data_IF_024830859765
#
_entry.id   IF_024830859765
#
_cell.length_a   1.000
_cell.length_b   1.000
_cell.length_c   1.000
_cell.angle_alpha   90.00
_cell.angle_beta   90.00
_cell.angle_gamma   90.00
#
_symmetry.space_group_name_H-M   'P 1'
#
loop_
_entity.id
_entity.type
_entity.pdbx_description
1 polymer ?
#
# COMPACT_ATOMS: atom_id res chain seq x y z
N UNK A 1 22.86 -6.79 -6.24
CA UNK A 1 22.35 -5.52 -5.75
C UNK A 1 21.09 -5.97 -4.86
N UNK A 2 20.94 -5.14 -4.09
CA UNK A 2 20.01 -4.97 -3.17
C UNK A 2 18.20 -5.21 -3.94
N UNK A 3 17.29 -6.00 -3.07
CA UNK A 3 15.85 -6.02 -3.58
C UNK A 3 15.23 -5.48 -3.02
N UNK A 4 14.19 -4.38 -3.68
CA UNK A 4 13.32 -4.02 -3.07
C UNK A 4 11.86 -4.19 -3.87
N UNK A 5 11.25 -4.74 -2.63
CA UNK A 5 10.07 -5.65 -3.72
C UNK A 5 8.96 -4.72 -3.18
N UNK A 6 8.08 -4.37 -4.63
CA UNK A 6 6.37 -3.04 -4.31
C UNK A 6 5.34 -4.00 -4.45
N UNK A 7 4.94 -4.14 -3.86
CA UNK A 7 2.86 -4.65 -3.54
C UNK A 7 2.60 -3.61 -3.83
N UNK A 8 1.83 -4.23 -4.85
CA UNK A 8 0.70 -3.17 -5.41
C UNK A 8 1.36 -1.92 -6.04
N UNK A 9 2.54 -2.62 -6.76
CA UNK A 9 3.36 -1.99 -7.94
C UNK A 9 2.33 -1.81 -9.40
N UNK A 10 1.62 -2.30 -9.67
CA UNK A 10 0.36 -2.12 -10.95
C UNK A 10 -0.71 -1.06 -10.41
N UNK A 11 -0.63 -1.03 -9.29
CA UNK A 11 -2.00 -0.31 -8.64
C UNK A 11 -1.52 1.64 -9.14
N UNK A 12 -2.12 2.35 -9.36
CA UNK A 12 -1.59 4.13 -9.49
C UNK A 12 -0.23 4.60 -8.72
N UNK A 13 -0.47 4.55 -7.42
CA UNK A 13 0.82 4.84 -6.59
C UNK A 13 1.71 4.38 -6.95
N UNK A 14 1.51 2.97 -6.99
CA UNK A 14 2.62 1.62 -7.54
C UNK A 14 3.23 2.77 -8.61
N UNK A 15 3.00 2.52 -9.41
CA UNK A 15 3.46 3.08 -10.99
C UNK A 15 4.90 4.28 -10.77
N UNK A 16 3.36 5.45 -10.77
CA UNK A 16 3.99 6.54 -9.93
C UNK A 16 5.53 5.97 -9.40
N UNK A 17 5.45 5.47 -7.89
CA UNK A 17 6.35 5.39 -6.95
C UNK A 17 7.73 4.18 -8.09
N UNK A 18 7.18 3.22 -8.54
CA UNK A 18 8.29 2.63 -8.96
C UNK A 18 8.91 3.67 -10.45
N UNK A 19 8.50 4.29 -11.09
CA UNK A 19 8.54 5.40 -12.53
C UNK A 19 9.46 6.40 -11.77
N UNK A 20 9.36 7.03 -10.54
CA UNK A 20 10.54 8.06 -9.27
C UNK A 20 11.51 7.47 -9.11
N UNK A 21 11.60 5.80 -8.27
CA UNK A 21 12.88 5.07 -8.59
C UNK A 21 13.59 5.55 -9.44
N UNK A 22 13.36 4.82 -10.37
CA UNK A 22 13.94 4.55 -11.78
C UNK A 22 14.73 5.87 -12.19
N UNK A 23 13.65 7.20 -12.10
CA UNK A 23 14.08 8.67 -12.66
C UNK A 23 15.36 8.83 -11.77
N UNK A 24 15.99 8.06 -10.07
CA UNK A 24 16.08 8.87 -9.36
C UNK A 24 17.13 7.94 -8.62
N UNK A 25 16.99 6.78 -9.15
CA UNK A 25 17.70 5.90 -7.90
C UNK A 25 18.36 4.45 -9.23
N UNK A 26 18.18 4.99 -10.15
CA UNK A 26 19.07 3.64 -11.52
C UNK A 26 19.98 3.42 -11.38
N UNK A 27 20.50 2.70 -11.61
CA UNK A 27 22.18 2.30 -12.03
C UNK A 27 22.67 1.93 -10.33
N UNK A 28 22.16 2.38 -9.64
CA UNK A 28 22.26 2.09 -8.54
C UNK A 28 22.79 0.72 -7.20
N UNK A 29 23.07 0.84 -6.08
CA UNK A 29 23.25 -0.41 -5.44
C UNK A 29 21.55 -1.67 -5.21
N UNK A 30 20.38 -0.90 -5.59
CA UNK A 30 18.81 -1.25 -5.56
C UNK A 30 18.41 -1.65 -6.98
N UNK A 31 17.33 -3.06 -6.36
CA UNK A 31 16.82 -3.47 -7.94
C UNK A 31 15.19 -3.34 -7.41
N UNK A 32 14.38 -2.65 -8.06
CA UNK A 32 13.31 -2.93 -8.04
C UNK A 32 12.80 -4.03 -8.41
N UNK A 33 11.88 -4.95 -7.91
CA UNK A 33 10.96 -5.87 -8.02
C UNK A 33 9.53 -5.49 -7.86
N UNK A 34 8.63 -5.92 -9.38
CA UNK A 34 7.59 -5.08 -8.93
C UNK A 34 6.18 -6.19 -8.59
N UNK A 35 4.93 -6.01 -7.85
CA UNK A 35 4.10 -7.05 -8.09
C UNK A 35 2.56 -6.42 -7.83
N UNK A 36 2.10 -7.16 -8.57
CA UNK A 36 0.81 -6.59 -8.38
C UNK A 36 -0.48 -8.09 -8.34
N UNK A 37 -1.81 -7.69 -8.70
CA UNK A 37 -3.03 -8.78 -8.70
C UNK A 37 -3.34 -8.94 -10.83
N UNK A 38 -2.95 -7.82 -11.58
CA UNK A 38 -3.23 -7.60 -12.89
C UNK A 38 -1.90 -8.51 -13.45
N UNK A 39 -2.57 -8.73 -14.88
CA UNK A 39 -1.87 -9.22 -16.08
C UNK A 39 -1.27 -7.76 -16.74
N UNK A 40 0.16 -7.68 -17.01
CA UNK A 40 0.36 -6.18 -17.69
C UNK A 40 1.85 -6.33 -18.18
N UNK A 41 2.26 -5.86 -19.00
CA UNK A 41 3.62 -5.42 -19.39
C UNK A 41 4.32 -3.86 -18.97
N UNK A 42 3.25 -3.01 -18.44
CA UNK A 42 4.02 -1.91 -18.50
C UNK A 42 5.04 -2.15 -17.84
N UNK A 43 5.81 -2.74 -16.77
CA UNK A 43 7.08 -3.06 -16.48
C UNK A 43 8.54 -3.45 -17.17
N UNK A 44 8.02 -4.24 -18.18
CA UNK A 44 8.43 -4.29 -19.34
C UNK A 44 9.61 -3.56 -19.65
N UNK A 45 9.02 -2.11 -20.61
CA UNK A 45 9.76 -0.84 -20.74
C UNK A 45 11.09 -0.40 -20.14
N UNK A 46 11.00 -0.74 -18.85
CA UNK A 46 11.59 -0.52 -17.55
C UNK A 46 13.01 -1.66 -17.15
N UNK A 47 12.54 -2.71 -18.01
CA UNK A 47 13.24 -3.60 -17.49
C UNK A 47 13.22 -4.22 -15.78
N UNK A 48 12.36 -3.78 -15.70
CA UNK A 48 11.74 -4.27 -14.23
C UNK A 48 11.06 -5.53 -13.66
N UNK A 49 11.49 -6.01 -13.27
CA UNK A 49 11.11 -7.20 -13.35
C UNK A 49 9.60 -7.58 -12.82
N UNK A 50 8.18 -8.04 -13.37
CA UNK A 50 7.00 -8.31 -12.76
C UNK A 50 6.72 -9.45 -12.45
N UNK A 51 5.76 -9.95 -11.06
CA UNK A 51 5.81 -11.05 -10.70
C UNK A 51 3.83 -10.74 -9.88
N UNK A 52 3.75 -11.40 -10.70
CA UNK A 52 1.60 -11.69 -10.82
C UNK A 52 1.55 -12.52 -9.65
N UNK A 53 1.05 -11.25 -8.21
CA UNK A 53 1.11 -12.60 -6.77
C UNK A 53 -0.28 -11.64 -6.41
N UNK A 54 -1.28 -12.26 -5.64
CA UNK A 54 -2.37 -12.06 -4.73
C UNK A 54 -2.01 -12.42 -3.15
N UNK A 55 -1.83 -11.16 -3.29
CA UNK A 55 -1.28 -11.41 -1.32
C UNK A 55 -2.39 -12.39 -0.75
N UNK A 56 -3.20 -12.54 -0.73
CA UNK A 56 -4.12 -12.88 -0.30
C UNK A 56 -3.89 -14.60 -0.11
N UNK A 57 -3.10 -14.90 -0.92
CA UNK A 57 -2.85 -16.25 -1.48
C UNK A 57 -1.41 -16.42 -1.08
N UNK A 58 -1.70 -17.28 0.37
CA UNK A 58 0.20 -17.10 0.78
C UNK A 58 1.01 -18.53 -0.03
N UNK A 59 0.85 -19.25 -0.80
CA UNK A 59 1.35 -19.88 -1.86
C UNK A 59 1.77 -18.96 -2.97
N UNK A 60 1.12 -18.16 -3.50
CA UNK A 60 2.06 -17.23 -4.42
C UNK A 60 3.61 -16.72 -4.35
N UNK A 61 3.65 -16.27 -2.50
CA UNK A 61 4.54 -15.88 -2.26
C UNK A 61 6.01 -16.68 -3.00
N UNK A 62 6.03 -17.57 -3.05
CA UNK A 62 6.86 -18.62 -3.48
C UNK A 62 7.41 -18.54 -4.84
N UNK A 63 6.87 -17.63 -5.72
CA UNK A 63 6.94 -17.01 -7.45
C UNK A 63 8.30 -16.10 -6.92
N UNK A 64 8.23 -15.11 -5.95
CA UNK A 64 8.54 -13.99 -5.36
C UNK A 64 10.68 -14.53 -5.18
N UNK A 65 11.61 -13.62 -5.48
CA UNK A 65 12.74 -13.52 -5.10
C UNK A 65 13.25 -14.00 -3.49
N UNK A 66 13.91 -14.59 -2.97
CA UNK A 66 14.37 -14.73 -1.43
C UNK A 66 15.38 -14.10 -0.93
N UNK A 67 16.21 -13.04 -1.50
CA UNK A 67 16.86 -12.07 -1.38
C UNK A 67 16.76 -10.77 -1.13
N UNK A 68 15.82 -10.40 -0.22
CA UNK A 68 14.87 -9.33 -0.17
C UNK A 68 15.52 -8.27 1.13
N UNK A 69 15.84 -7.38 0.34
CA UNK A 69 16.61 -6.18 1.28
C UNK A 69 15.23 -5.00 2.10
N UNK A 70 14.65 -5.19 1.26
CA UNK A 70 13.28 -3.76 1.12
C UNK A 70 12.03 -4.43 0.80
N UNK A 71 10.49 -4.06 1.56
CA UNK A 71 9.53 -4.42 0.98
C UNK A 71 8.92 -2.59 1.05
N UNK A 72 8.53 -2.19 -0.20
CA UNK A 72 7.55 -1.60 0.04
C UNK A 72 6.07 -1.83 -0.17
N UNK A 73 5.05 -1.44 0.28
CA UNK A 73 3.88 -1.64 1.01
C UNK A 73 2.31 -0.94 0.32
N UNK A 74 1.98 -0.91 -0.91
CA UNK A 74 1.26 0.10 -1.24
C UNK A 74 0.02 -0.76 -1.98
N UNK A 75 0.10 -2.07 -1.46
CA UNK A 75 -1.36 -3.14 -1.78
C UNK A 75 -2.33 -3.09 -0.68
N UNK A 76 -3.48 -3.06 -0.78
CA UNK A 76 -4.95 -2.59 -0.23
C UNK A 76 -5.91 -2.50 -1.15
N UNK A 77 -7.33 -2.78 0.02
CA UNK A 77 -8.43 -2.64 -0.70
C UNK A 77 -8.53 -1.14 -0.28
N UNK A 78 -9.44 -0.41 -0.84
CA UNK A 78 -10.00 0.77 -0.27
C UNK A 78 -10.70 1.07 -0.80
N UNK A 79 -12.14 2.07 -0.47
CA UNK A 79 -13.37 2.01 -0.03
C UNK A 79 -13.54 2.66 -2.30
N UNK A 80 -12.81 3.71 -2.07
CA UNK A 80 -12.76 4.43 -3.28
C UNK A 80 -12.87 3.59 -4.91
N UNK A 81 -11.97 2.37 -4.74
CA UNK A 81 -11.60 1.69 -5.96
C UNK A 81 -12.71 0.47 -5.80
N UNK A 82 -13.50 0.44 -5.07
CA UNK A 82 -14.96 -0.42 -4.72
C UNK A 82 -15.94 -0.26 -4.98
N UNK A 83 -16.80 -1.29 -6.34
CA UNK A 83 -18.40 -0.84 -6.11
C UNK A 83 -19.28 -1.44 -5.33
N UNK A 84 -19.56 -0.67 -4.32
CA UNK A 84 -20.42 -1.11 -3.14
C UNK A 84 -19.39 -1.87 -1.56
N UNK A 85 -20.19 -1.86 -0.71
CA UNK A 85 -19.64 -2.19 0.42
C UNK A 85 -19.30 -3.56 0.43
N UNK A 86 -18.32 -3.65 0.54
CA UNK A 86 -17.49 -5.39 1.03
C UNK A 86 -16.72 -5.41 2.14
N UNK A 87 -16.93 -5.50 3.11
CA UNK A 87 -16.00 -5.84 4.60
C UNK A 87 -14.82 -6.96 4.23
N UNK A 88 -15.66 -7.80 3.72
CA UNK A 88 -14.76 -8.95 3.68
C UNK A 88 -13.38 -8.63 2.76
N UNK A 89 -13.56 -8.20 1.83
CA UNK A 89 -12.42 -7.55 0.80
C UNK A 89 -11.34 -7.18 1.76
N UNK A 90 -11.82 -5.56 2.86
CA UNK A 90 -10.63 -5.38 3.81
C UNK A 90 -10.46 -6.45 4.65
N UNK A 91 -10.76 -7.45 5.21
CA UNK A 91 -9.82 -8.57 5.85
C UNK A 91 -9.02 -9.27 5.12
N UNK A 92 -9.49 -9.99 3.97
CA UNK A 92 -8.69 -10.67 3.15
C UNK A 92 -7.54 -9.80 2.65
N UNK A 93 -7.42 -8.42 2.11
CA UNK A 93 -6.75 -7.83 1.57
C UNK A 93 -5.67 -7.45 2.60
N UNK A 94 -5.87 -5.95 3.52
CA UNK A 94 -5.57 -5.06 3.99
C UNK A 94 -5.33 -6.24 5.87
N UNK A 95 -5.74 -7.29 5.89
CA UNK A 95 -5.29 -7.88 7.04
C UNK A 95 -4.38 -9.63 7.01
N UNK A 96 -5.14 -10.53 6.04
CA UNK A 96 -4.74 -11.33 5.79
C UNK A 96 -3.52 -11.23 4.63
N UNK A 97 -3.54 -10.48 3.67
CA UNK A 97 -2.45 -9.91 2.74
C UNK A 97 -1.42 -9.27 3.44
N UNK A 98 -1.82 -8.40 4.37
CA UNK A 98 -0.12 -7.78 5.49
C UNK A 98 0.57 -8.85 6.02
N UNK A 99 -0.68 -9.78 6.96
CA UNK A 99 0.02 -10.64 7.06
C UNK A 99 0.90 -11.41 6.62
N UNK A 100 0.78 -12.24 5.05
CA UNK A 100 1.60 -12.70 4.42
C UNK A 100 2.80 -12.12 4.09
N UNK A 101 2.42 -10.43 3.64
CA UNK A 101 3.97 -9.59 3.61
C UNK A 101 4.70 -9.80 4.63
N UNK A 102 4.23 -9.86 5.77
CA UNK A 102 5.06 -9.70 6.98
C UNK A 102 5.96 -11.36 7.38
N UNK A 103 5.06 -12.49 6.98
CA UNK A 103 6.00 -13.47 6.83
C UNK A 103 6.60 -13.62 5.72
N UNK A 104 6.85 -13.04 4.75
CA UNK A 104 7.59 -13.38 3.65
C UNK A 104 8.61 -12.80 3.57
N UNK A 105 8.39 -11.11 4.85
CA UNK A 105 9.81 -9.97 5.11
C UNK A 105 10.80 -11.04 6.10
N UNK A 106 9.88 -11.93 7.06
CA UNK A 106 9.99 -12.54 8.40
C UNK A 106 10.97 -13.58 7.70
N UNK A 107 10.95 -14.53 6.70
CA UNK A 107 11.35 -15.70 6.27
C UNK A 107 12.47 -14.97 5.31
N UNK A 108 12.46 -14.28 4.72
CA UNK A 108 13.44 -13.89 3.62
C UNK A 108 14.58 -13.08 4.30
N UNK A 109 14.23 -12.53 6.45
CA UNK A 109 15.36 -11.69 6.92
C UNK A 109 15.37 -10.48 5.95
N UNK A 110 14.18 -9.59 5.67
CA UNK A 110 13.79 -8.50 5.08
C UNK A 110 14.25 -7.26 6.26
N UNK A 111 15.48 -6.43 5.65
CA UNK A 111 15.90 -5.26 6.57
C UNK A 111 14.65 -4.26 7.52
N UNK A 112 13.67 -3.99 6.25
CA UNK A 112 12.90 -3.09 6.18
C UNK A 112 11.48 -3.56 5.91
N UNK A 113 10.28 -2.24 6.22
CA UNK A 113 9.33 -1.99 5.47
C UNK A 113 8.48 -1.02 5.65
N UNK A 114 8.15 -0.32 4.16
CA UNK A 114 7.58 0.67 3.82
C UNK A 114 6.23 0.39 4.20
N UNK A 115 5.05 0.67 4.87
CA UNK A 115 3.88 0.80 4.52
C UNK A 115 2.86 1.97 4.29
N UNK A 116 2.00 1.85 3.14
CA UNK A 116 1.14 2.97 2.87
C UNK A 116 0.30 2.64 4.55
N UNK A 117 -0.21 3.63 5.23
CA UNK A 117 -1.37 3.74 5.76
C UNK A 117 -2.42 4.78 5.15
N UNK A 118 -3.60 4.90 6.24
CA UNK A 118 -4.28 6.09 5.59
C UNK A 118 -4.54 6.42 6.84
N UNK A 119 -4.60 8.25 6.43
CA UNK A 119 -4.76 9.31 7.59
C UNK A 119 -6.27 8.76 8.35
N UNK A 120 -6.92 8.26 7.63
CA UNK A 120 -8.69 7.88 7.64
C UNK A 120 -8.71 7.88 9.35
N UNK A 121 -7.55 7.25 10.66
CA UNK A 121 -7.63 6.99 11.46
C UNK A 121 -7.03 8.28 12.40
N UNK A 122 -6.98 9.75 11.77
CA UNK A 122 -6.83 11.03 12.65
C UNK A 122 -7.77 11.98 11.74
N UNK A 123 -7.98 11.51 10.67
CA UNK A 123 -8.89 12.82 10.16
C UNK A 123 -9.90 13.38 10.86
N UNK A 124 -10.46 13.10 11.91
CA UNK A 124 -11.16 14.27 12.91
C UNK A 124 -10.51 14.84 13.66
N UNK A 125 -9.49 14.92 13.37
CA UNK A 125 -9.13 16.17 14.23
C UNK A 125 -8.72 17.62 13.14
N UNK A 126 -8.65 17.09 11.62
CA UNK A 126 -8.74 18.04 11.07
C UNK A 126 -9.55 19.66 11.54
N UNK A 127 -11.14 19.38 11.16
CA UNK A 127 -11.48 20.07 11.85
C UNK A 127 -11.53 21.32 13.19
N UNK A 128 -10.69 20.18 13.79
CA UNK A 128 -10.63 21.33 15.07
C UNK A 128 -9.23 21.48 15.29
N UNK A 129 -7.81 21.29 14.34
CA UNK A 129 -6.13 21.24 14.17
C UNK A 129 -6.19 20.87 12.56
N UNK A 130 -5.91 22.36 12.37
CA UNK A 130 -5.16 22.68 11.15
C UNK A 130 -3.89 21.99 10.69
N UNK A 131 -3.43 21.28 11.40
CA UNK A 131 -1.83 20.80 11.50
C UNK A 131 -2.07 19.37 12.00
N UNK A 132 -1.54 18.59 11.27
CA UNK A 132 -2.21 16.70 11.40
C UNK A 132 -0.47 16.33 11.75
N UNK A 133 -0.09 16.02 13.52
CA UNK A 133 1.04 15.50 13.57
C UNK A 133 1.02 13.98 13.57
N UNK A 134 1.92 13.36 13.85
CA UNK A 134 2.34 11.74 13.30
C UNK A 134 2.13 11.01 15.01
N UNK A 135 2.18 12.19 16.07
CA UNK A 135 1.81 11.61 17.67
C UNK A 135 0.60 11.78 17.73
N UNK A 136 -0.54 12.08 16.76
CA UNK A 136 -2.08 12.24 17.19
C UNK A 136 -2.60 10.70 17.51
N UNK A 137 -3.14 10.30 18.27
CA UNK A 137 -3.74 9.42 18.75
C UNK A 137 -4.69 8.99 17.20
N UNK A 138 -4.81 7.67 17.76
CA UNK A 138 -6.29 7.20 16.40
C UNK A 138 -7.75 7.89 16.69
N UNK A 139 -8.37 8.31 16.12
CA UNK A 139 -9.40 9.14 16.60
C UNK A 139 -10.78 8.65 15.11
N UNK A 140 -11.50 8.04 14.93
CA UNK A 140 -12.11 7.77 13.93
C UNK A 140 -13.77 7.14 14.39
N UNK A 141 -15.04 7.89 13.20
CA UNK A 141 -16.02 7.45 13.48
C UNK A 141 -16.49 5.95 13.49
N UNK A 142 -17.26 4.95 13.88
CA UNK A 142 -17.45 3.96 13.98
C UNK A 142 -18.94 3.62 13.10
N UNK A 143 -19.29 4.39 12.55
CA UNK A 143 -20.40 4.82 11.57
C UNK A 143 -20.85 4.45 10.22
N UNK A 144 -19.70 4.66 9.88
CA UNK A 144 -19.50 5.05 8.51
C UNK A 144 -19.16 3.38 7.47
N UNK A 145 -18.96 3.80 6.78
CA UNK A 145 -18.83 2.46 5.91
C UNK A 145 -17.42 2.36 5.30
N UNK A 146 -16.50 3.54 5.68
CA UNK A 146 -14.93 3.88 5.89
C UNK A 146 -14.49 2.47 6.98
N UNK A 147 -15.23 2.63 7.73
CA UNK A 147 -14.86 2.30 9.64
C UNK A 147 -13.86 1.16 9.53
N UNK A 148 -14.47 -0.21 8.59
CA UNK A 148 -13.71 -1.60 8.12
C UNK A 148 -12.33 -1.32 7.32
N UNK A 149 -12.20 -0.16 6.93
CA UNK A 149 -11.26 -0.11 6.17
C UNK A 149 -10.03 0.68 7.03
N UNK A 150 -10.41 1.90 8.18
CA UNK A 150 -9.71 2.26 8.90
C UNK A 150 -9.24 1.55 9.50
N UNK A 151 -9.84 0.79 10.28
CA UNK A 151 -9.59 -0.51 11.50
C UNK A 151 -9.28 -1.34 10.84
N UNK A 152 -8.83 -1.89 9.55
CA UNK A 152 -8.07 -3.01 8.66
C UNK A 152 -6.68 -2.60 8.60
N UNK A 153 -6.77 -0.88 8.17
CA UNK A 153 -5.39 -0.43 8.15
C UNK A 153 -4.57 -0.13 9.39
N UNK A 154 -5.54 -0.37 10.61
CA UNK A 154 -4.96 0.05 11.45
C UNK A 154 -4.31 -1.06 12.36
N UNK A 155 -5.20 -2.23 12.36
CA UNK A 155 -4.54 -3.59 12.46
C UNK A 155 -3.38 -4.38 11.72
N UNK A 156 -3.12 -4.09 10.48
CA UNK A 156 -1.40 -3.51 9.76
C UNK A 156 -0.35 -3.06 10.38
N UNK A 157 -0.78 -2.05 10.98
CA UNK A 157 -0.22 -1.32 11.65
C UNK A 157 0.40 -1.63 12.96
N UNK A 158 -0.68 -2.70 13.83
CA UNK A 158 -0.45 -3.37 15.10
C UNK A 158 0.62 -4.45 14.61
N UNK A 159 0.18 -5.68 13.79
CA UNK A 159 0.98 -6.14 12.84
C UNK A 159 2.14 -5.73 12.53
N UNK A 160 2.87 -4.76 12.18
CA UNK A 160 3.98 -4.49 11.95
C UNK A 160 4.85 -4.03 12.70
N UNK A 161 3.97 -3.36 13.81
CA UNK A 161 4.55 -2.93 15.11
C UNK A 161 5.05 -4.65 15.97
N UNK A 162 4.60 -5.64 16.04
CA UNK A 162 4.48 -6.72 16.24
C UNK A 162 5.61 -7.24 15.77
N UNK A 163 5.84 -7.75 14.29
CA UNK A 163 7.04 -7.85 13.68
C UNK A 163 8.13 -7.32 14.17
N UNK A 164 8.32 -5.89 14.33
CA UNK A 164 9.43 -4.80 14.43
C UNK A 164 10.25 -5.52 15.92
N UNK A 165 8.79 -5.40 17.02
CA UNK A 165 9.26 -5.99 18.46
C UNK A 165 10.17 -7.42 18.73
N UNK A 166 9.24 -8.17 18.15
CA UNK A 166 9.66 -9.57 17.46
C UNK A 166 10.97 -9.88 16.52
N UNK A 167 11.09 -9.58 15.42
CA UNK A 167 12.00 -9.82 14.88
C UNK A 167 12.98 -8.97 14.35
N UNK A 168 13.00 -7.69 14.74
CA UNK A 168 13.80 -6.39 14.55
C UNK A 168 13.53 -6.09 13.58
N UNK A 169 12.64 -6.27 12.10
CA UNK A 169 11.90 -5.62 10.85
C UNK A 169 11.95 -3.92 11.42
N UNK A 170 12.95 -3.34 10.50
CA UNK A 170 12.62 -2.21 10.90
C UNK A 170 11.52 -1.35 9.54
N UNK A 171 10.53 -0.29 10.65
CA UNK A 171 9.27 -0.29 10.21
C UNK A 171 9.19 1.29 9.33
N UNK A 172 8.57 1.68 8.27
CA UNK A 172 8.41 2.97 8.45
C UNK A 172 6.78 3.45 7.58
N UNK A 173 5.80 3.87 8.11
CA UNK A 173 4.67 4.09 8.48
C UNK A 173 4.42 5.33 7.87
N UNK A 174 3.44 5.45 7.11
CA UNK A 174 2.78 6.78 6.41
C UNK A 174 1.80 6.67 6.17
N UNK A 175 1.24 7.81 6.95
CA UNK A 175 -0.54 8.53 6.94
C UNK A 175 -0.48 9.17 5.60
N UNK A 176 -1.07 8.41 4.59
CA UNK A 176 -1.10 8.91 2.97
C UNK A 176 -2.56 9.87 3.52
N UNK A 177 -2.42 10.81 3.15
CA UNK A 177 -3.70 11.65 2.78
C UNK A 177 -4.34 11.39 1.57
N UNK A 178 -5.44 11.76 1.11
CA UNK A 178 -5.90 11.54 -0.63
C UNK A 178 -5.06 12.14 -1.50
N UNK A 179 -4.77 10.87 -2.02
CA UNK A 179 -3.32 11.20 -3.42
C UNK A 179 -4.24 11.61 -4.67
N UNK A 180 -4.19 12.64 -5.09
CA UNK A 180 -4.80 13.14 -6.34
C UNK A 180 -3.79 12.66 -7.43
N UNK A 181 -3.32 11.41 -8.40
CA UNK A 181 -2.59 11.17 -9.30
C UNK A 181 -3.55 11.37 -10.56
N UNK A 182 -2.86 11.80 -11.61
CA UNK A 182 -3.55 11.60 -13.27
C UNK A 182 -3.54 9.89 -13.40
N UNK A 183 -4.54 9.89 -13.43
CA UNK A 183 -5.24 8.42 -13.85
C UNK A 183 -5.96 8.48 -14.58
N UNK A 184 -5.30 7.11 -16.07
CA UNK A 184 -6.49 7.40 -16.75
C UNK A 184 -7.93 6.76 -16.48
N UNK A 185 -7.92 6.07 -15.45
CA UNK A 185 -9.36 5.54 -14.89
C UNK A 185 -10.12 6.85 -14.36
N UNK A 186 -11.08 7.60 -15.11
CA UNK A 186 -11.44 8.77 -14.83
C UNK A 186 -12.42 8.89 -13.73
N UNK A 187 -12.92 7.21 -12.60
CA UNK A 187 -14.47 7.07 -11.82
C UNK A 187 -13.55 6.74 -10.36
N UNK A 188 -14.25 6.60 -9.70
CA UNK A 188 -13.77 6.72 -7.96
C UNK A 188 -15.67 6.14 -7.43
N UNK A 189 -15.01 5.74 -6.07
CA UNK A 189 -16.52 5.12 -5.67
C UNK A 189 -16.62 6.06 -4.13
N UNK A 190 -17.93 6.28 -3.92
CA UNK A 190 -18.10 7.38 -2.74
C UNK A 190 -19.05 6.29 -2.26
N UNK A 191 -19.30 5.55 -0.88
CA UNK A 191 -20.07 5.01 -0.69
C UNK A 191 -20.88 3.92 -1.22
N UNK A 192 -20.46 3.43 -1.91
CA UNK A 192 -20.64 2.46 -3.52
C UNK A 192 -21.22 3.12 -4.44
N UNK A 193 -21.50 4.75 -4.69
CA UNK A 193 -21.59 5.03 -5.48
C UNK A 193 -20.70 5.70 -6.33
N UNK A 194 -20.50 5.14 -7.83
CA UNK A 194 -19.46 5.66 -9.08
C UNK A 194 -19.67 7.03 -8.72
N UNK A 195 -18.25 7.80 -8.94
CA UNK A 195 -18.19 9.34 -8.91
C UNK A 195 -17.24 9.08 -10.36
N UNK A 196 -17.14 10.28 -10.67
CA UNK A 196 -16.36 10.89 -12.06
C UNK A 196 -15.11 11.65 -11.37
N UNK A 197 -13.79 11.43 -11.53
CA UNK A 197 -12.58 12.38 -10.61
C UNK A 197 -12.51 13.55 -12.21
N UNK A 198 -13.11 14.98 -11.27
CA UNK A 198 -13.18 16.49 -11.79
C UNK A 198 -11.87 16.47 -11.97
N UNK A 199 -11.06 16.64 -13.05
CA UNK A 199 -9.76 17.06 -13.52
C UNK A 199 -9.87 18.39 -13.02
N UNK A 200 -9.00 18.04 -11.29
CA UNK A 200 -8.21 19.65 -11.06
C UNK A 200 -6.36 18.83 -10.81
N UNK A 201 -5.86 18.69 -12.07
CA UNK A 201 -4.59 18.15 -11.56
C UNK A 201 -4.27 19.55 -10.73
N UNK A 202 -3.65 19.68 -9.69
CA UNK A 202 -2.57 20.86 -9.09
C UNK A 202 -1.25 20.31 -9.50
N UNK A 203 -0.72 20.40 -10.84
CA UNK A 203 0.81 20.11 -10.78
C UNK A 203 1.21 21.56 -11.23
N UNK A 204 1.93 21.47 -9.81
CA UNK A 204 3.39 22.42 -9.55
C UNK A 204 4.29 22.19 -9.57
#
# INVERSE_FOLDING_TARGET
MKKIIVFGASGDTGQYFVKYFLEHYAGGEYQIVATGTRETHYFEQFGVPYYRVDITKKEEFSKLPRDVYAVVDLAGAMPARMKGYNPYKYIDVNITGNLNILEYCRVNNADRILFAQSFGDIKDYGEQNPLLTVDLPRKFSFTSDHTIYVMSKNFAVDMIENYHQMYGLKRFIFRLPTIYLYSPVDTFYVDGVQRKIGYRLLID
#
